data_IF_896872685501
#
_entry.id   IF_896872685501
#
_cell.length_a   1.000
_cell.length_b   1.000
_cell.length_c   1.000
_cell.angle_alpha   90.00
_cell.angle_beta   90.00
_cell.angle_gamma   90.00
#
_symmetry.space_group_name_H-M   'P 1'
#
loop_
_entity.id
_entity.type
_entity.pdbx_description
1 polymer ?
#
# COMPACT_ATOMS: atom_id res chain seq x y z
N UNK A 1 -50.37 -36.20 31.62
CA UNK A 1 -49.14 -36.37 31.64
C UNK A 1 -48.41 -36.09 29.63
N UNK A 2 -48.12 -34.72 29.84
CA UNK A 2 -47.87 -34.88 28.43
C UNK A 2 -46.06 -34.57 28.29
N UNK A 3 -45.79 -35.69 27.62
CA UNK A 3 -44.49 -35.56 27.50
C UNK A 3 -43.39 -34.79 26.26
N UNK A 4 -42.84 -33.98 26.91
CA UNK A 4 -42.25 -32.74 26.15
C UNK A 4 -41.12 -33.86 25.44
N UNK A 5 -40.97 -34.23 24.12
CA UNK A 5 -39.69 -34.34 23.22
C UNK A 5 -38.89 -32.94 23.22
N UNK A 6 -37.92 -33.47 23.57
CA UNK A 6 -36.44 -32.34 23.12
C UNK A 6 -36.49 -32.72 22.36
N UNK A 7 -36.02 -32.44 21.19
CA UNK A 7 -35.35 -32.83 19.79
C UNK A 7 -34.08 -31.41 19.82
N UNK A 8 -33.05 -32.26 20.32
CA UNK A 8 -31.63 -32.14 20.37
C UNK A 8 -31.26 -31.90 18.62
N UNK A 9 -31.35 -30.57 18.11
CA UNK A 9 -30.93 -30.28 17.05
C UNK A 9 -28.96 -30.47 17.17
N UNK A 10 -28.29 -31.42 16.75
CA UNK A 10 -27.18 -31.98 16.19
C UNK A 10 -26.77 -30.97 15.56
N UNK A 11 -26.12 -29.56 15.88
CA UNK A 11 -25.12 -28.96 14.88
C UNK A 11 -24.32 -29.68 14.71
N UNK A 12 -23.77 -30.67 13.75
CA UNK A 12 -22.33 -30.89 13.09
C UNK A 12 -21.84 -29.72 12.70
N UNK A 13 -20.49 -29.77 13.52
CA UNK A 13 -19.23 -29.34 13.62
C UNK A 13 -18.97 -29.59 12.48
N UNK A 14 -18.72 -28.49 11.44
CA UNK A 14 -17.90 -28.97 10.17
C UNK A 14 -16.29 -29.67 10.82
N UNK A 15 -16.25 -30.36 10.29
CA UNK A 15 -14.64 -30.98 10.79
C UNK A 15 -13.79 -30.67 9.37
N UNK A 16 -12.88 -29.74 9.85
CA UNK A 16 -11.67 -29.39 8.72
C UNK A 16 -11.49 -29.84 7.73
N UNK A 17 -11.85 -30.85 7.83
CA UNK A 17 -11.57 -31.79 6.33
C UNK A 17 -12.70 -31.36 5.01
N UNK A 18 -13.79 -31.09 5.34
CA UNK A 18 -14.55 -30.75 4.32
C UNK A 18 -14.59 -28.90 3.75
N UNK A 19 -13.60 -27.87 4.80
CA UNK A 19 -13.86 -26.71 4.44
C UNK A 19 -13.34 -26.46 3.33
N UNK A 20 -13.99 -25.39 2.44
CA UNK A 20 -13.55 -24.64 1.22
C UNK A 20 -14.09 -23.32 1.14
N UNK A 21 -13.05 -22.27 0.63
CA UNK A 21 -13.42 -20.94 0.41
C UNK A 21 -12.50 -20.47 -0.83
N UNK A 22 -13.56 -19.69 -1.75
CA UNK A 22 -12.31 -19.11 -2.83
C UNK A 22 -12.55 -17.32 -2.54
N UNK A 23 -11.68 -16.98 -2.05
CA UNK A 23 -11.33 -15.35 -2.16
C UNK A 23 -10.78 -14.93 -3.50
N UNK A 24 -11.37 -14.16 -4.00
CA UNK A 24 -10.92 -12.70 -5.20
C UNK A 24 -10.05 -11.67 -4.59
N UNK A 25 -8.77 -12.07 -5.22
CA UNK A 25 -7.69 -10.64 -4.52
C UNK A 25 -7.61 -9.58 -5.97
N UNK A 26 -7.79 -8.20 -5.18
CA UNK A 26 -7.62 -7.15 -6.41
C UNK A 26 -6.35 -6.31 -6.09
N UNK A 27 -5.88 -6.02 -6.94
CA UNK A 27 -4.74 -4.79 -6.50
C UNK A 27 -4.73 -4.19 -8.30
N UNK A 28 -3.82 -2.81 -8.48
CA UNK A 28 -3.57 -2.06 -9.33
C UNK A 28 -2.54 -2.37 -10.39
N UNK A 29 -1.62 -2.71 -9.59
CA UNK A 29 -0.17 -2.95 -9.86
C UNK A 29 -0.20 -3.90 -11.36
N UNK A 30 0.42 -3.84 -12.77
CA UNK A 30 0.67 -5.20 -13.68
C UNK A 30 1.39 -6.00 -13.23
N UNK A 31 1.44 -7.34 -14.00
CA UNK A 31 1.55 -8.47 -13.69
C UNK A 31 3.39 -8.29 -13.94
N UNK A 32 3.98 -7.46 -14.38
CA UNK A 32 5.35 -7.50 -14.27
C UNK A 32 6.09 -6.70 -13.27
N UNK A 33 5.25 -5.89 -12.63
CA UNK A 33 5.86 -4.98 -11.40
C UNK A 33 5.77 -6.18 -10.27
N UNK A 34 6.79 -6.34 -9.28
CA UNK A 34 7.65 -7.30 -7.92
C UNK A 34 6.04 -7.27 -7.22
N UNK A 35 5.43 -6.10 -6.64
CA UNK A 35 4.22 -6.33 -5.58
C UNK A 35 3.10 -7.58 -6.65
N UNK A 36 2.37 -7.11 -7.87
CA UNK A 36 2.28 -8.31 -8.12
C UNK A 36 2.34 -9.84 -8.53
N UNK A 37 4.15 -10.33 -8.28
CA UNK A 37 4.78 -11.39 -8.70
C UNK A 37 4.65 -12.05 -7.48
N UNK A 38 4.56 -11.04 -6.24
CA UNK A 38 4.75 -11.36 -4.66
C UNK A 38 2.97 -11.83 -4.19
N UNK A 39 2.30 -11.35 -4.62
CA UNK A 39 1.01 -11.90 -4.71
C UNK A 39 0.34 -12.83 -5.32
N UNK A 40 0.68 -13.08 -6.54
CA UNK A 40 0.44 -14.55 -7.48
C UNK A 40 1.01 -15.74 -6.36
N UNK A 41 2.75 -15.20 -6.41
CA UNK A 41 2.96 -16.57 -5.16
C UNK A 41 2.48 -16.89 -3.80
N UNK A 42 2.02 -15.64 -3.25
CA UNK A 42 1.32 -15.82 -1.83
C UNK A 42 -0.07 -16.88 -2.25
N UNK A 43 -0.97 -16.52 -3.37
CA UNK A 43 -1.66 -16.98 -3.54
C UNK A 43 -1.68 -18.80 -3.77
N UNK A 44 -0.64 -18.96 -4.63
CA UNK A 44 -0.06 -20.11 -4.78
C UNK A 44 0.04 -21.20 -3.93
N UNK A 45 1.25 -20.17 -3.18
CA UNK A 45 1.52 -20.96 -1.59
C UNK A 45 0.71 -21.23 -0.65
N UNK A 46 -0.75 -20.46 -0.39
CA UNK A 46 -1.85 -21.15 0.18
C UNK A 46 -2.69 -21.79 -0.42
N UNK A 47 -2.58 -21.65 -1.81
CA UNK A 47 -3.93 -22.99 -2.23
C UNK A 47 -3.33 -24.34 -2.04
N UNK A 48 -1.53 -24.29 -2.41
CA UNK A 48 -0.71 -25.58 -2.20
C UNK A 48 -0.39 -26.17 -0.79
N UNK A 49 -0.20 -25.13 0.62
CA UNK A 49 -0.28 -25.34 1.73
C UNK A 49 -1.88 -26.08 2.73
N UNK A 50 -2.71 -25.29 1.93
CA UNK A 50 -4.07 -25.69 2.48
C UNK A 50 -4.79 -26.94 1.67
N UNK A 51 -4.00 -27.41 0.86
CA UNK A 51 -4.20 -28.82 -0.20
C UNK A 51 -5.78 -28.36 -0.89
N UNK A 52 -5.89 -26.92 -1.36
CA UNK A 52 -6.91 -26.50 -2.21
C UNK A 52 -8.18 -26.09 -0.94
N UNK A 53 -8.24 -26.20 0.09
CA UNK A 53 -9.46 -25.61 0.77
C UNK A 53 -9.62 -24.47 1.06
N UNK A 54 -8.51 -23.74 0.88
CA UNK A 54 -8.43 -21.81 0.60
C UNK A 54 -8.02 -21.33 -0.76
N UNK A 55 -8.03 -21.32 -1.72
CA UNK A 55 -7.77 -20.73 -2.88
C UNK A 55 -8.41 -19.14 -3.08
N UNK A 56 -7.25 -18.77 -3.58
CA UNK A 56 -7.47 -17.17 -3.94
C UNK A 56 -6.93 -16.82 -5.23
N UNK A 57 -8.09 -15.90 -5.72
CA UNK A 57 -7.89 -15.83 -7.45
C UNK A 57 -7.75 -14.55 -7.40
N UNK A 58 -6.55 -14.13 -8.01
CA UNK A 58 -5.87 -12.69 -8.32
C UNK A 58 -6.08 -12.01 -9.52
N UNK A 59 -6.63 -10.64 -9.53
CA UNK A 59 -6.85 -9.99 -10.55
C UNK A 59 -6.58 -8.38 -10.37
N UNK A 60 -4.91 -9.02 -10.86
CA UNK A 60 -3.90 -7.20 -11.28
C UNK A 60 -4.53 -6.26 -12.35
N UNK A 61 -3.88 -5.27 -11.88
CA UNK A 61 -3.82 -4.11 -12.94
C UNK A 61 -5.52 -4.02 -12.86
N UNK A 62 -6.64 -3.70 -11.44
CA UNK A 62 -7.68 -3.34 -11.70
C UNK A 62 -8.73 -4.27 -12.35
N UNK A 63 -8.65 -4.95 -12.67
CA UNK A 63 -9.49 -6.04 -13.10
C UNK A 63 -11.29 -6.29 -12.70
N UNK A 64 -11.15 -5.84 -10.96
CA UNK A 64 -12.02 -5.57 -10.37
C UNK A 64 -11.73 -4.23 -9.38
N UNK A 65 -12.72 -4.56 -8.37
CA UNK A 65 -12.30 -2.94 -7.65
C UNK A 65 -11.40 -2.67 -6.80
N UNK A 66 -10.69 -1.61 -6.79
CA UNK A 66 -9.67 -0.97 -6.58
C UNK A 66 -9.55 -0.09 -5.84
N UNK A 67 -8.64 0.12 -5.25
CA UNK A 67 -8.77 1.89 -4.37
C UNK A 67 -9.49 1.94 -3.56
N UNK A 68 -10.56 2.94 -3.05
CA UNK A 68 -11.84 2.46 -2.60
C UNK A 68 -12.71 1.79 -2.63
N UNK A 69 -13.39 1.70 -3.66
CA UNK A 69 -13.87 0.14 -4.02
C UNK A 69 -13.72 -0.77 -3.30
N UNK A 70 -12.39 -1.27 -3.45
CA UNK A 70 -11.45 -2.48 -3.35
C UNK A 70 -11.77 -2.72 -1.79
N UNK A 71 -11.97 -1.29 -0.68
CA UNK A 71 -11.47 -1.17 0.75
C UNK A 71 -13.27 -1.40 1.24
N UNK A 72 -14.23 -1.03 0.22
CA UNK A 72 -15.46 -0.91 0.41
C UNK A 72 -16.53 -2.33 0.74
N UNK A 73 -15.59 -2.71 -0.84
CA UNK A 73 -15.79 -4.35 -0.69
C UNK A 73 -15.25 -5.56 0.17
N UNK A 74 -14.81 -5.05 0.86
CA UNK A 74 -14.08 -5.89 2.43
C UNK A 74 -15.53 -5.45 3.43
N UNK A 75 -15.37 -4.06 3.20
CA UNK A 75 -16.16 -3.74 4.76
C UNK A 75 -17.55 -4.03 4.48
N UNK A 76 -18.42 -4.65 3.47
CA UNK A 76 -19.64 -5.42 3.00
C UNK A 76 -19.45 -6.42 2.90
N UNK A 77 -18.63 -7.18 3.41
CA UNK A 77 -18.22 -8.88 3.96
C UNK A 77 -17.66 -9.42 2.40
N UNK A 78 -17.36 -8.87 1.16
CA UNK A 78 -17.58 -9.74 0.43
C UNK A 78 -16.23 -10.67 0.59
N UNK A 79 -16.38 -12.31 0.05
CA UNK A 79 -15.36 -12.81 -0.20
C UNK A 79 -14.12 -12.13 -0.94
N UNK A 80 -13.80 -11.23 -0.78
CA UNK A 80 -13.18 -10.35 -1.22
C UNK A 80 -11.40 -10.23 -0.33
N UNK A 81 -10.27 -10.00 -1.17
CA UNK A 81 -8.86 -9.65 -0.52
C UNK A 81 -8.91 -7.88 -1.12
N UNK A 82 -8.63 -6.64 -1.01
CA UNK A 82 -7.98 -5.77 -1.21
C UNK A 82 -6.32 -5.48 -1.35
N UNK A 83 -5.59 -5.27 -1.93
CA UNK A 83 -4.14 -4.91 -1.66
C UNK A 83 -4.13 -3.26 -2.17
N UNK A 84 -3.97 -2.80 -1.35
CA UNK A 84 -4.41 -0.91 -1.43
C UNK A 84 -3.52 -0.23 -0.24
N UNK A 85 -3.14 0.67 -1.22
CA UNK A 85 -2.29 1.79 0.30
C UNK A 85 -3.33 2.02 1.55
N UNK A 86 -2.58 2.07 2.37
CA UNK A 86 -3.28 2.16 4.20
C UNK A 86 -3.93 3.41 4.03
N UNK A 87 -3.94 4.45 2.83
CA UNK A 87 -4.39 6.06 3.25
C UNK A 87 -6.34 5.77 2.85
N UNK A 88 -6.04 4.40 1.94
CA UNK A 88 -7.74 4.17 1.38
C UNK A 88 -8.60 3.68 2.97
N UNK A 89 -7.85 3.14 3.84
CA UNK A 89 -8.63 2.60 5.36
C UNK A 89 -8.44 3.58 5.96
N UNK A 90 -7.52 4.97 5.84
CA UNK A 90 -7.68 6.45 6.24
C UNK A 90 -8.97 7.25 6.69
N UNK A 91 -10.01 6.57 5.64
CA UNK A 91 -11.58 7.53 5.51
C UNK A 91 -11.92 6.77 6.83
N UNK A 92 -11.90 5.27 7.21
CA UNK A 92 -12.04 4.27 8.22
C UNK A 92 -11.61 4.51 9.84
N UNK A 93 -10.41 4.85 9.52
CA UNK A 93 -9.37 4.98 10.50
C UNK A 93 -8.29 6.09 10.53
N UNK A 94 -8.48 7.54 10.67
CA UNK A 94 -7.73 8.23 10.35
C UNK A 94 -6.23 8.38 10.43
N UNK A 95 -5.68 7.50 11.73
CA UNK A 95 -4.58 7.15 11.66
C UNK A 95 -3.83 6.43 10.68
N UNK A 96 -4.57 5.36 9.87
CA UNK A 96 -3.21 5.25 8.50
C UNK A 96 -3.39 5.99 7.65
N UNK A 97 -3.71 7.10 7.60
CA UNK A 97 -3.35 8.04 6.62
C UNK A 97 -2.19 8.81 6.90
N UNK A 98 -2.06 9.19 8.55
CA UNK A 98 -0.99 9.73 9.06
C UNK A 98 0.38 8.36 9.10
N UNK A 99 -0.02 7.35 9.44
CA UNK A 99 1.20 5.97 9.43
C UNK A 99 1.71 6.30 8.01
N UNK A 100 1.07 6.54 6.89
CA UNK A 100 1.87 6.62 5.31
C UNK A 100 2.10 7.82 4.80
N UNK A 101 1.73 9.08 5.80
CA UNK A 101 1.91 10.44 5.47
C UNK A 101 3.57 10.84 4.86
N UNK A 102 3.30 11.85 4.40
CA UNK A 102 4.50 12.34 3.84
C UNK A 102 6.02 12.84 4.72
N UNK A 103 6.82 12.53 3.77
CA UNK A 103 8.26 13.18 4.79
C UNK A 103 8.80 12.24 6.06
N UNK A 104 8.06 10.77 6.32
CA UNK A 104 8.16 10.45 7.33
C UNK A 104 9.09 9.55 7.71
N UNK A 105 9.30 8.72 6.73
CA UNK A 105 10.47 7.23 6.69
C UNK A 105 12.02 7.93 5.98
N UNK A 106 13.19 7.58 6.34
CA UNK A 106 14.38 7.72 5.62
C UNK A 106 14.35 6.01 4.98
N UNK A 107 14.30 5.00 5.58
CA UNK A 107 14.38 3.76 5.00
C UNK A 107 13.53 3.07 5.48
N UNK A 108 13.19 1.96 4.69
CA UNK A 108 12.11 0.93 4.80
C UNK A 108 12.27 0.35 6.24
N UNK A 109 13.26 -0.16 6.71
CA UNK A 109 12.98 -0.55 8.50
C UNK A 109 12.70 0.32 9.22
N UNK A 110 12.78 1.62 9.27
CA UNK A 110 12.09 2.88 10.39
C UNK A 110 10.38 2.57 10.34
N UNK A 111 9.95 2.18 8.82
CA UNK A 111 8.26 1.95 8.59
C UNK A 111 8.28 0.33 9.55
N UNK A 112 8.86 -0.73 8.51
CA UNK A 112 8.63 -2.00 9.47
C UNK A 112 8.90 -2.48 11.01
N UNK A 113 9.78 -1.25 11.36
CA UNK A 113 9.43 -1.15 13.06
C UNK A 113 8.81 -0.40 13.72
N UNK A 114 7.73 0.14 12.73
CA UNK A 114 6.74 1.06 13.21
C UNK A 114 6.00 0.31 13.35
N UNK A 115 5.32 -0.35 12.40
CA UNK A 115 4.28 -1.31 12.35
C UNK A 115 4.25 -2.11 13.39
N UNK A 116 5.56 -2.51 14.06
CA UNK A 116 5.24 -3.33 15.10
C UNK A 116 5.25 -2.78 16.17
N UNK A 117 5.10 -1.67 16.74
CA UNK A 117 4.98 -1.32 17.41
C UNK A 117 3.21 -1.26 18.55
N UNK A 118 3.06 -0.97 19.95
CA UNK A 118 1.82 -1.26 20.58
C UNK A 118 1.25 0.26 19.96
N UNK A 119 1.84 0.78 19.26
CA UNK A 119 1.03 2.15 19.01
C UNK A 119 0.38 1.49 17.72
N UNK A 120 0.57 1.17 16.79
CA UNK A 120 0.02 0.72 15.49
C UNK A 120 -0.84 -0.70 15.37
N UNK A 121 -0.09 -1.41 16.57
CA UNK A 121 -1.50 -2.41 17.13
C UNK A 121 -2.72 -2.35 17.59
N UNK A 122 -2.31 -0.87 18.77
CA UNK A 122 -3.18 -0.84 18.50
C UNK A 122 -4.69 0.35 17.52
N UNK A 123 -4.19 0.49 16.54
CA UNK A 123 -5.18 1.12 15.77
C UNK A 123 -5.37 0.11 14.72
N UNK A 124 -4.47 -0.96 14.53
CA UNK A 124 -5.20 -2.17 13.89
C UNK A 124 -6.30 -2.63 14.43
N UNK A 125 -6.26 -2.72 15.66
CA UNK A 125 -7.91 -3.01 16.42
C UNK A 125 -8.61 -2.07 16.14
N UNK A 126 -8.72 -1.08 16.00
CA UNK A 126 -9.89 0.24 15.65
C UNK A 126 -10.10 -0.41 14.09
N UNK A 127 -8.97 -0.14 13.53
CA UNK A 127 -9.66 -0.85 12.01
C UNK A 127 -10.11 -2.75 12.19
N UNK A 128 -10.10 -3.59 12.83
CA UNK A 128 -11.02 -4.73 12.81
C UNK A 128 -12.44 -4.37 13.43
N UNK A 129 -12.38 -3.35 14.51
CA UNK A 129 -13.69 -2.96 14.73
C UNK A 129 -14.72 -2.29 13.65
N UNK A 130 -14.37 -1.73 12.53
CA UNK A 130 -14.68 -1.49 11.47
C UNK A 130 -14.96 -2.22 10.53
N UNK A 131 -15.22 -3.31 11.03
CA UNK A 131 -15.10 -4.71 9.93
C UNK A 131 -14.10 -5.16 8.96
N UNK A 132 -12.75 -4.21 9.08
CA UNK A 132 -11.48 -4.93 8.25
C UNK A 132 -10.64 -5.21 9.20
N UNK A 133 -10.03 -6.89 8.91
CA UNK A 133 -8.81 -7.45 9.04
C UNK A 133 -7.85 -7.20 7.95
N UNK A 134 -7.01 -6.99 8.61
CA UNK A 134 -5.07 -6.35 8.43
C UNK A 134 -4.61 -7.56 7.96
N UNK A 135 -4.40 -8.55 6.78
CA UNK A 135 -3.61 -9.39 6.98
C UNK A 135 -2.31 -9.31 7.04
N UNK A 136 -1.41 -8.10 6.26
CA UNK A 136 -0.27 -7.23 6.35
C UNK A 136 -0.23 -6.23 6.23
N UNK A 137 0.53 -5.22 7.01
CA UNK A 137 0.90 -3.62 5.95
C UNK A 137 2.31 -4.00 5.48
N UNK A 138 3.12 -5.17 5.52
CA UNK A 138 4.59 -5.15 5.45
C UNK A 138 5.30 -4.72 3.95
N UNK A 139 4.27 -5.13 2.82
CA UNK A 139 4.47 -4.50 1.33
C UNK A 139 4.88 -3.14 1.32
N UNK A 140 6.01 -3.38 0.38
CA UNK A 140 6.52 -2.12 0.42
C UNK A 140 7.38 -2.33 -0.93
N UNK A 141 7.06 -1.10 -1.91
CA UNK A 141 7.14 -1.36 -3.44
C UNK A 141 8.41 -0.39 -3.85
N UNK A 142 8.95 0.39 -2.78
CA UNK A 142 10.11 1.76 -2.94
C UNK A 142 9.22 2.91 -2.47
N UNK A 143 10.91 3.99 -2.67
CA UNK A 143 9.96 5.33 -2.22
C UNK A 143 9.36 5.63 -3.31
N UNK A 144 8.35 6.47 -3.51
CA UNK A 144 7.68 7.68 -4.24
C UNK A 144 8.78 8.58 -4.56
N UNK A 145 8.94 8.97 -5.24
CA UNK A 145 9.64 10.31 -6.04
C UNK A 145 8.77 10.87 -7.31
N UNK A 146 9.65 11.87 -7.66
CA UNK A 146 9.09 12.77 -8.87
C UNK A 146 9.42 12.13 -10.08
N UNK A 147 8.27 11.74 -11.42
CA UNK A 147 8.77 11.29 -12.18
C UNK A 147 8.45 12.49 -13.46
N UNK A 148 9.33 13.60 -14.04
CA UNK A 148 8.75 14.36 -14.97
C UNK A 148 9.51 14.34 -16.04
N UNK A 149 9.06 15.47 -17.27
CA UNK A 149 10.08 15.86 -17.96
C UNK A 149 10.97 16.86 -17.98
N UNK A 150 10.73 17.56 -16.88
CA UNK A 150 12.09 18.86 -16.67
C UNK A 150 12.92 18.26 -15.51
N UNK A 151 14.09 18.22 -15.03
CA UNK A 151 14.46 18.18 -13.63
C UNK A 151 13.72 19.39 -12.32
N UNK A 152 12.96 18.88 -11.52
CA UNK A 152 12.65 19.42 -10.01
C UNK A 152 13.96 19.43 -9.29
N UNK A 153 14.15 20.41 -8.40
CA UNK A 153 14.91 20.54 -7.58
C UNK A 153 14.40 21.17 -6.29
N UNK A 154 13.22 22.45 -6.80
CA UNK A 154 12.41 22.74 -5.59
C UNK A 154 10.92 22.57 -5.70
N UNK A 155 10.53 23.22 -4.95
CA UNK A 155 9.03 23.06 -4.85
C UNK A 155 8.24 24.19 -6.13
N UNK A 156 9.33 25.01 -6.50
CA UNK A 156 8.79 26.23 -7.10
C UNK A 156 8.66 25.81 -8.97
N UNK A 157 9.89 24.54 -8.49
CA UNK A 157 9.88 23.79 -9.62
C UNK A 157 8.59 23.02 -10.44
N UNK A 158 7.69 23.02 -9.30
CA UNK A 158 6.52 21.94 -9.88
C UNK A 158 5.54 23.57 -9.88
N UNK A 159 5.58 24.63 -10.36
CA UNK A 159 4.20 25.59 -10.66
C UNK A 159 3.85 24.85 -11.89
N UNK A 160 2.73 24.91 -11.98
CA UNK A 160 2.05 24.62 -13.25
C UNK A 160 1.85 23.44 -13.65
N UNK A 161 2.97 22.67 -12.74
CA UNK A 161 3.24 21.15 -13.18
C UNK A 161 1.99 19.77 -12.82
N UNK A 162 1.33 19.46 -14.22
CA UNK A 162 -0.04 18.46 -13.78
C UNK A 162 1.10 17.22 -13.26
N UNK A 163 0.74 16.52 -12.02
CA UNK A 163 1.53 15.28 -11.92
C UNK A 163 0.30 14.45 -11.60
N UNK A 164 0.22 13.30 -12.20
CA UNK A 164 -0.55 11.87 -12.08
C UNK A 164 -0.43 11.22 -10.79
N UNK A 165 -1.46 11.15 -9.84
CA UNK A 165 -1.55 10.70 -8.54
C UNK A 165 -2.97 9.59 -8.59
N UNK A 166 -3.11 8.37 -7.40
CA UNK A 166 -4.04 7.89 -7.32
C UNK A 166 -4.96 8.48 -6.29
N UNK A 167 -6.36 8.76 -6.40
CA UNK A 167 -7.11 9.20 -6.04
C UNK A 167 -7.63 9.45 -4.48
N UNK A 168 -6.54 9.16 -3.60
CA UNK A 168 -6.78 9.21 -2.30
C UNK A 168 -5.98 10.99 -1.83
N UNK A 169 -7.39 11.49 -0.68
CA UNK A 169 -6.96 12.51 -0.32
C UNK A 169 -5.49 13.09 -0.15
N UNK A 170 -4.83 11.70 0.22
CA UNK A 170 -3.61 11.89 1.03
C UNK A 170 -2.68 13.09 0.04
N UNK A 171 -2.66 11.95 -1.39
CA UNK A 171 -1.63 11.97 -2.68
C UNK A 171 -1.87 13.00 -2.54
N UNK A 172 -3.14 13.28 -3.39
CA UNK A 172 -3.93 14.88 -3.99
C UNK A 172 -3.16 16.11 -2.93
N UNK A 173 -3.80 16.07 -1.71
CA UNK A 173 -2.89 17.00 -0.91
C UNK A 173 -1.67 17.46 -0.66
N UNK A 174 -0.85 16.19 -0.81
CA UNK A 174 0.31 16.26 -0.54
C UNK A 174 1.12 16.63 -2.09
N UNK A 175 0.89 16.12 -3.59
CA UNK A 175 1.76 17.20 -4.35
C UNK A 175 0.68 18.44 -4.89
N UNK A 176 -0.33 18.87 -4.12
CA UNK A 176 -0.79 20.29 -4.29
C UNK A 176 0.22 21.29 -3.34
N UNK A 177 0.67 20.64 -2.15
CA UNK A 177 1.22 21.43 -1.20
C UNK A 177 3.01 21.65 -1.56
N UNK A 178 3.14 20.07 -1.74
CA UNK A 178 4.75 20.34 -3.20
C UNK A 178 4.66 21.39 -4.22
N UNK A 179 3.52 22.07 -4.65
CA UNK A 179 3.41 23.35 -5.08
C UNK A 179 2.96 22.28 -6.61
N UNK A 180 2.61 21.31 -6.70
CA UNK A 180 2.31 21.10 -8.09
C UNK A 180 0.77 20.77 -8.66
N UNK A 181 0.12 20.51 -9.77
CA UNK A 181 -1.66 20.21 -9.86
C UNK A 181 -1.33 18.96 -9.69
N UNK A 182 -2.16 17.94 -9.24
CA UNK A 182 -2.07 16.87 -8.53
C UNK A 182 -3.77 16.21 -9.25
N UNK A 183 -3.17 15.44 -10.45
CA UNK A 183 -4.47 14.56 -11.59
C UNK A 183 -4.58 13.40 -11.11
N UNK A 184 -5.86 12.89 -10.50
CA UNK A 184 -5.83 11.65 -9.54
C UNK A 184 -6.47 10.83 -11.41
N UNK A 185 -5.57 9.98 -11.75
CA UNK A 185 -6.13 9.06 -12.75
C UNK A 185 -6.03 7.33 -12.43
N UNK A 186 -6.92 6.35 -12.54
CA UNK A 186 -6.42 5.51 -12.05
C UNK A 186 -4.85 4.68 -12.85
N UNK A 187 -4.52 4.16 -11.94
CA UNK A 187 -3.35 3.58 -12.61
C UNK A 187 -3.18 2.66 -14.36
N UNK A 188 -4.11 1.78 -14.19
CA UNK A 188 -4.07 1.60 -15.61
C UNK A 188 -4.34 2.90 -16.90
N UNK A 189 -4.45 3.94 -16.86
CA UNK A 189 -4.22 4.63 -17.59
C UNK A 189 -3.47 5.91 -17.57
N UNK A 190 -2.65 5.58 -16.72
CA UNK A 190 -1.51 6.78 -16.28
C UNK A 190 -0.59 6.44 -17.79
N UNK A 191 -0.14 5.51 -18.18
CA UNK A 191 0.93 5.40 -19.14
C UNK A 191 -0.04 6.11 -20.54
N UNK A 192 -1.08 6.12 -20.93
CA UNK A 192 -1.46 6.86 -22.15
C UNK A 192 -1.94 8.10 -21.84
N UNK A 193 -2.33 8.67 -20.98
CA UNK A 193 -2.08 10.17 -19.92
C UNK A 193 -1.13 11.08 -20.21
N UNK A 194 0.32 10.26 -20.33
CA UNK A 194 1.84 10.43 -20.40
C UNK A 194 1.99 10.94 -21.45
N UNK A 195 1.62 9.87 -22.05
CA UNK A 195 1.88 10.04 -23.93
C UNK A 195 1.43 10.91 -24.06
N UNK A 196 -0.04 11.84 -23.83
CA UNK A 196 -0.87 12.16 -24.75
C UNK A 196 -0.85 13.30 -24.17
N UNK A 197 0.40 13.88 -23.00
CA UNK A 197 0.13 15.11 -22.39
C UNK A 197 -1.00 15.50 -21.44
N UNK A 198 -1.65 14.95 -20.51
CA UNK A 198 -2.45 15.00 -19.78
C UNK A 198 -2.38 15.07 -18.69
N UNK A 199 -1.42 14.78 -18.54
CA UNK A 199 -0.47 15.21 -17.40
C UNK A 199 1.77 15.23 -17.64
N UNK A 200 1.99 16.20 -16.82
CA UNK A 200 3.31 16.52 -17.32
C UNK A 200 4.86 15.67 -16.55
N UNK A 201 3.82 14.81 -15.64
CA UNK A 201 4.35 13.43 -14.89
C UNK A 201 4.21 12.53 -13.78
N UNK A 202 4.21 12.39 -12.95
CA UNK A 202 3.29 11.42 -11.93
C UNK A 202 4.34 10.97 -10.80
N UNK A 203 4.32 10.71 -9.72
CA UNK A 203 5.02 10.48 -8.60
C UNK A 203 4.80 8.70 -8.54
N UNK A 204 6.35 7.71 -8.55
CA UNK A 204 6.06 6.58 -8.18
C UNK A 204 7.37 6.34 -7.88
N UNK A 205 7.81 4.74 -7.58
CA UNK A 205 9.16 3.95 -7.41
C UNK A 205 10.29 4.35 -8.39
N UNK A 206 11.26 3.67 -8.52
CA UNK A 206 12.48 3.51 -9.43
C UNK A 206 11.65 1.71 -10.04
N UNK A 207 11.55 1.28 -9.05
CA UNK A 207 11.30 -0.33 -9.78
C UNK A 207 9.26 -0.12 -10.24
N UNK A 208 8.45 0.63 -10.05
CA UNK A 208 7.54 1.11 -11.09
C UNK A 208 7.95 1.71 -12.19
N UNK A 209 8.76 2.71 -12.09
CA UNK A 209 8.98 3.50 -13.57
C UNK A 209 9.51 2.38 -14.41
N UNK A 210 10.94 1.32 -14.07
CA UNK A 210 11.24 0.53 -15.15
C UNK A 210 10.34 -0.52 -15.35
N UNK A 211 9.77 -1.26 -14.41
CA UNK A 211 8.83 -2.34 -14.26
C UNK A 211 7.49 -2.41 -15.42
N UNK A 212 6.75 -0.87 -15.33
CA UNK A 212 5.89 0.06 -16.15
C UNK A 212 6.13 0.50 -17.74
N UNK A 213 7.75 0.81 -17.83
CA UNK A 213 8.48 1.51 -18.71
C UNK A 213 7.89 2.85 -18.76
N UNK A 214 7.85 3.89 -17.57
CA UNK A 214 7.10 5.56 -17.86
C UNK A 214 8.38 6.04 -18.67
N UNK A 215 9.73 5.80 -18.13
CA UNK A 215 10.64 6.28 -19.02
C UNK A 215 10.19 6.33 -20.73
N UNK A 216 9.65 5.74 -21.36
CA UNK A 216 9.19 5.65 -22.86
C UNK A 216 8.37 6.63 -23.22
N UNK A 217 7.28 7.45 -21.88
CA UNK A 217 6.79 8.31 -22.30
C UNK A 217 7.40 9.68 -22.48
N UNK A 218 8.81 9.30 -22.04
CA UNK A 218 9.72 11.10 -22.39
C UNK A 218 9.38 11.75 -21.04
N UNK A 219 8.84 11.08 -19.78
CA UNK A 219 9.26 11.63 -18.41
C UNK A 219 10.62 10.70 -17.54
N UNK A 220 11.68 11.39 -18.04
CA UNK A 220 13.51 10.82 -17.80
C UNK A 220 14.00 11.53 -17.13
N UNK A 221 13.17 12.59 -16.10
CA UNK A 221 14.08 13.18 -15.28
C UNK A 221 13.16 12.65 -13.62
N UNK A 222 13.72 12.07 -13.01
CA UNK A 222 13.99 11.46 -11.49
C UNK A 222 14.03 12.34 -10.57
N UNK A 223 13.38 13.20 -9.59
CA UNK A 223 14.01 13.61 -8.85
C UNK A 223 13.54 12.78 -7.21
N UNK A 224 14.43 12.74 -6.67
CA UNK A 224 14.52 11.76 -5.24
C UNK A 224 13.86 12.69 -4.27
N UNK A 225 12.62 12.69 -4.29
CA UNK A 225 12.03 13.38 -3.39
C UNK A 225 11.73 12.19 -2.10
N UNK A 226 11.75 11.20 -2.35
CA UNK A 226 11.07 10.31 -1.66
C UNK A 226 9.95 10.48 -0.10
N UNK A 227 9.19 11.13 -0.79
CA UNK A 227 8.00 12.14 -0.46
C UNK A 227 6.96 11.11 0.45
N UNK A 228 6.51 10.03 -0.19
CA UNK A 228 5.85 8.56 0.53
C UNK A 228 6.81 7.50 0.39
N UNK A 229 7.33 6.83 1.55
CA UNK A 229 7.11 5.25 1.48
C UNK A 229 6.08 4.63 1.11
N UNK A 230 6.00 3.87 -0.88
CA UNK A 230 4.87 3.36 -1.17
C UNK A 230 4.53 2.00 -0.49
N UNK A 231 3.88 1.60 -0.01
CA UNK A 231 3.36 0.71 0.73
C UNK A 231 1.88 -0.12 0.33
N UNK A 232 1.78 -1.24 0.84
CA UNK A 232 0.45 -1.63 0.50
C UNK A 232 -0.13 -2.82 2.00
N UNK A 233 -0.91 -2.50 2.10
CA UNK A 233 -1.54 -3.10 2.97
C UNK A 233 -2.52 -4.42 1.90
N UNK A 234 -2.49 -5.47 2.69
CA UNK A 234 -3.60 -6.69 2.47
C UNK A 234 -4.75 -6.86 3.58
N UNK A 235 -5.75 -6.54 2.88
CA UNK A 235 -7.12 -6.40 3.80
C UNK A 235 -8.61 -7.16 3.37
N UNK A 236 -9.25 -7.83 4.43
CA UNK A 236 -10.31 -8.90 4.37
C UNK A 236 -11.43 -8.42 4.95
N UNK A 237 -12.86 -8.96 5.04
CA UNK A 237 -14.02 -8.65 5.80
C UNK A 237 -13.23 -9.34 7.65
N UNK A 238 -13.43 -8.75 8.39
CA UNK A 238 -13.43 -9.93 9.74
C UNK A 238 -14.46 -10.17 9.49
N UNK A 239 -15.86 -10.47 9.41
CA UNK A 239 -16.96 -11.60 8.92
C UNK A 239 -16.46 -12.80 7.95
N UNK A 240 -15.58 -12.29 6.88
CA UNK A 240 -15.11 -14.00 6.07
C UNK A 240 -13.98 -14.35 6.93
N UNK A 241 -13.34 -13.65 7.62
CA UNK A 241 -12.08 -13.87 7.98
C UNK A 241 -12.51 -14.93 9.46
N UNK A 242 -13.40 -14.80 9.96
CA UNK A 242 -13.91 -15.01 10.82
C UNK A 242 -14.74 -16.87 10.87
N UNK A 243 -15.01 -16.49 9.25
CA UNK A 243 -15.12 -18.18 9.20
C UNK A 243 -14.20 -19.05 8.96
N UNK A 244 -13.01 -18.59 8.32
CA UNK A 244 -11.92 -19.14 8.00
C UNK A 244 -11.33 -20.14 9.36
N UNK A 245 -11.19 -21.46 9.08
CA UNK A 245 -10.39 -22.48 10.48
C UNK A 245 -9.13 -21.73 10.71
N UNK A 246 -9.24 -21.73 11.91
CA UNK A 246 -7.39 -21.14 12.88
C UNK A 246 -6.67 -21.38 11.81
N UNK A 247 -6.72 -22.88 11.83
CA UNK A 247 -4.90 -23.64 11.37
C UNK A 247 -5.08 -22.97 9.37
N UNK A 248 -5.79 -22.50 9.13
CA UNK A 248 -6.04 -22.01 7.31
C UNK A 248 -5.57 -20.34 7.46
N UNK A 249 -6.04 -19.66 8.65
CA UNK A 249 -5.70 -18.38 8.85
C UNK A 249 -4.27 -18.09 9.20
N UNK A 250 -4.01 -19.07 10.25
CA UNK A 250 -2.22 -19.27 10.27
C UNK A 250 -1.56 -19.17 9.25
N UNK A 251 -1.99 -19.95 8.07
CA UNK A 251 -1.21 -19.92 7.08
C UNK A 251 -0.99 -18.99 6.19
N UNK A 252 -2.52 -18.17 5.80
CA UNK A 252 -2.71 -17.00 5.48
C UNK A 252 -1.61 -15.77 5.59
N UNK A 253 -1.44 -16.03 6.89
CA UNK A 253 -0.73 -14.60 7.46
C UNK A 253 0.92 -14.98 7.77
N UNK A 254 0.91 -16.34 7.53
CA UNK A 254 2.75 -16.69 7.36
C UNK A 254 2.59 -16.43 6.22
N UNK A 255 2.36 -16.85 5.12
CA UNK A 255 2.62 -16.35 3.52
C UNK A 255 2.18 -15.39 3.24
N UNK A 256 1.50 -14.09 3.59
CA UNK A 256 1.57 -12.88 3.51
C UNK A 256 3.04 -12.50 4.03
N UNK A 257 3.25 -12.52 5.18
CA UNK A 257 4.71 -11.92 6.11
C UNK A 257 6.04 -12.24 5.08
N UNK A 258 5.79 -13.60 4.94
CA UNK A 258 6.80 -14.23 4.22
C UNK A 258 7.25 -13.81 2.79
N UNK A 259 6.43 -13.36 1.75
CA UNK A 259 6.35 -13.00 0.76
C UNK A 259 7.05 -11.67 0.79
N UNK A 260 6.22 -10.93 1.48
CA UNK A 260 6.54 -9.15 2.02
C UNK A 260 7.88 -9.32 2.52
N UNK A 261 8.19 -10.18 3.12
CA UNK A 261 10.46 -9.91 3.50
C UNK A 261 10.89 -10.07 2.65
N UNK A 262 10.50 -11.47 1.62
CA UNK A 262 11.21 -12.07 0.62
C UNK A 262 11.34 -10.58 -0.39
N UNK A 263 10.30 -10.39 -1.22
CA UNK A 263 9.89 -8.47 -2.00
C UNK A 263 10.85 -7.74 -0.99
N UNK A 264 10.45 -7.11 -0.29
CA UNK A 264 11.74 -6.30 0.13
C UNK A 264 13.60 -6.50 0.42
N UNK A 265 13.34 -7.84 0.74
CA UNK A 265 15.09 -8.13 0.86
C UNK A 265 15.43 -8.38 -0.73
N UNK A 266 14.72 -8.42 -2.60
CA UNK A 266 14.69 -8.43 -3.72
C UNK A 266 15.02 -7.28 -3.90
N UNK A 267 14.24 -5.98 -3.63
CA UNK A 267 13.79 -4.78 -3.37
C UNK A 267 15.44 -4.06 -3.44
N UNK A 268 15.96 -4.41 -2.22
CA UNK A 268 17.31 -4.09 -1.14
C UNK A 268 18.58 -4.42 -2.20
N UNK A 269 17.75 -5.63 -2.60
CA UNK A 269 19.29 -6.12 -3.56
C UNK A 269 19.19 -6.19 -5.22
N UNK A 270 18.27 -5.28 -5.75
CA UNK A 270 18.05 -5.02 -7.45
C UNK A 270 18.21 -3.34 -7.49
N UNK A 271 18.01 -2.75 -6.08
CA UNK A 271 18.08 -0.84 -6.39
C UNK A 271 18.62 -0.61 -6.95
N UNK A 272 20.26 -0.70 -7.05
CA UNK A 272 21.63 -0.10 -7.56
C UNK A 272 21.39 -0.76 -9.05
N UNK A 273 21.07 -1.90 -9.38
CA UNK A 273 20.42 -2.22 -10.94
C UNK A 273 19.46 -1.68 -11.39
N UNK A 274 18.39 -1.52 -10.60
CA UNK A 274 17.02 -0.83 -11.74
C UNK A 274 18.07 0.66 -11.64
N UNK A 275 18.78 1.29 -11.07
CA UNK A 275 18.64 2.76 -10.90
C UNK A 275 19.90 2.82 -12.39
N UNK A 276 20.98 1.66 -12.87
CA UNK A 276 21.28 1.77 -13.91
C UNK A 276 21.16 1.43 -15.07
N UNK A 277 19.82 0.56 -14.90
CA UNK A 277 19.18 0.18 -16.23
C UNK A 277 18.35 1.38 -16.26
N UNK A 278 17.70 1.99 -15.68
CA UNK A 278 16.67 3.35 -15.93
C UNK A 278 18.00 4.74 -16.63
N UNK A 279 19.50 4.29 -16.15
CA UNK A 279 19.87 5.45 -16.49
C UNK A 279 20.77 5.27 -17.97
N UNK A 280 20.76 3.76 -17.97
CA UNK A 280 21.25 2.97 -19.42
C UNK A 280 19.52 3.56 -21.27
N UNK A 281 18.69 4.12 -19.96
CA UNK A 281 17.24 4.17 -21.21
C UNK A 281 17.06 5.66 -21.05
N UNK A 282 18.20 6.21 -20.57
CA UNK A 282 18.80 7.82 -20.95
C UNK A 282 17.74 8.89 -19.32
N UNK A 283 16.88 7.50 -18.44
CA UNK A 283 16.53 8.50 -16.85
C UNK A 283 17.83 9.30 -16.08
N UNK A 284 17.35 10.40 -15.73
CA UNK A 284 18.29 11.34 -15.45
C UNK A 284 17.62 11.02 -13.70
N UNK A 285 19.02 11.35 -12.96
CA UNK A 285 18.49 11.07 -11.21
C UNK A 285 18.60 12.35 -10.56
N UNK A 286 18.20 13.27 -9.85
CA UNK A 286 18.92 14.54 -9.47
C UNK A 286 18.36 14.48 -7.84
N UNK A 287 18.92 15.23 -7.04
CA UNK A 287 19.05 15.53 -5.91
C UNK A 287 17.95 16.85 -5.48
N UNK A 288 17.12 16.91 -4.45
CA UNK A 288 16.12 18.11 -4.25
C UNK A 288 16.56 18.88 -2.92
N UNK A 289 15.71 20.31 -2.99
CA UNK A 289 16.09 21.02 -1.48
C UNK A 289 14.90 20.69 -0.73
N UNK A 290 15.51 19.15 -0.23
CA UNK A 290 14.33 18.56 0.90
C UNK A 290 13.92 19.39 1.89
N UNK A 291 14.53 20.04 2.56
CA UNK A 291 14.19 21.11 3.46
C UNK A 291 12.95 21.77 3.24
N UNK A 292 13.37 22.63 1.90
CA UNK A 292 11.64 23.05 1.04
C UNK A 292 11.00 22.14 0.72
N UNK A 293 10.56 21.12 0.50
CA UNK A 293 9.82 19.89 0.32
C UNK A 293 9.43 19.74 1.89
N UNK A 294 9.32 19.62 2.34
CA UNK A 294 9.29 19.47 3.86
C UNK A 294 8.27 20.57 4.73
N UNK A 295 9.26 21.73 4.37
CA UNK A 295 8.49 23.01 5.08
C UNK A 295 6.95 23.25 4.58
N UNK A 296 7.17 22.60 3.31
CA UNK A 296 5.09 22.83 2.49
C UNK A 296 4.62 21.55 2.75
N UNK A 297 4.90 21.08 3.28
CA UNK A 297 4.30 19.13 3.47
C UNK A 297 3.61 18.93 5.18
N UNK A 298 4.18 19.67 6.08
CA UNK A 298 3.97 19.71 7.45
C UNK A 298 2.80 20.16 7.77
N UNK A 299 2.39 20.85 7.30
CA UNK A 299 1.38 21.82 7.60
C UNK A 299 -0.15 21.00 7.39
N UNK A 300 0.03 19.53 6.39
CA UNK A 300 -0.93 18.71 6.35
C UNK A 300 -1.47 17.70 7.24
N UNK A 301 -0.11 17.64 8.57
CA UNK A 301 -0.92 17.00 10.41
C UNK A 301 -1.83 17.71 10.39
N UNK A 302 -1.83 19.36 10.08
CA UNK A 302 -2.53 20.17 11.51
C UNK A 302 -3.67 20.43 10.60
N UNK A 303 -4.77 19.57 10.38
CA UNK A 303 -6.06 19.39 9.80
C UNK A 303 -6.25 19.38 8.56
N UNK A 304 -5.33 19.37 7.37
CA UNK A 304 -5.32 19.52 6.48
C UNK A 304 -5.67 18.20 5.72
N UNK A 305 -5.35 17.09 6.29
CA UNK A 305 -5.90 16.20 6.39
C UNK A 305 -7.18 15.28 6.71
N UNK A 306 -8.01 14.75 6.30
CA UNK A 306 -9.34 14.66 7.10
C UNK A 306 -8.67 13.53 7.56
N UNK A 307 -9.43 13.98 9.40
CA UNK A 307 -9.20 13.43 10.37
C UNK A 307 -8.15 13.04 10.96
N UNK A 308 -7.12 13.55 10.13
CA UNK A 308 -5.62 13.21 11.09
C UNK A 308 -5.12 14.55 11.95
N UNK A 309 -4.31 14.45 13.29
CA UNK A 309 -3.93 15.36 13.76
C UNK A 309 -2.64 15.79 14.36
N UNK A 310 -2.14 16.72 14.53
CA UNK A 310 -1.19 16.60 15.05
C UNK A 310 -0.59 15.82 15.96
N UNK A 311 -1.45 15.74 16.86
CA UNK A 311 -1.29 14.19 18.49
C UNK A 311 -1.01 12.80 17.20
N UNK A 312 -1.23 12.49 16.25
CA UNK A 312 -1.00 11.69 15.33
C UNK A 312 0.48 11.73 14.88
N UNK A 313 0.24 12.81 14.73
CA UNK A 313 2.24 12.80 13.66
C UNK A 313 3.08 12.69 14.77
N UNK A 314 2.63 13.46 16.21
CA UNK A 314 3.99 13.61 17.34
C UNK A 314 3.35 11.91 18.09
N UNK A 315 3.00 11.16 17.73
CA UNK A 315 2.68 9.71 18.74
C UNK A 315 3.82 8.93 17.57
N UNK A 316 3.62 9.33 16.35
CA UNK A 316 4.67 8.61 15.01
C UNK A 316 5.89 9.03 14.85
N UNK A 317 6.42 10.53 15.23
CA UNK A 317 7.79 10.75 15.18
C UNK A 317 8.35 10.50 17.13
N UNK A 318 7.66 10.03 17.66
CA UNK A 318 7.85 9.62 18.93
C UNK A 318 8.37 8.36 18.75
N UNK A 319 7.61 7.43 18.18
CA UNK A 319 8.38 6.19 18.28
C UNK A 319 9.04 6.33 17.21
N UNK A 320 9.05 7.11 15.73
CA UNK A 320 10.43 7.26 14.80
C UNK A 320 11.91 7.50 15.59
N UNK A 321 11.65 8.28 16.47
CA UNK A 321 13.19 8.93 17.44
C UNK A 321 13.35 7.64 18.18
N UNK A 322 12.68 6.58 18.97
CA UNK A 322 13.30 5.76 19.61
C UNK A 322 13.71 4.51 18.09
N UNK A 323 13.40 4.21 17.69
CA UNK A 323 13.45 3.80 16.41
C UNK A 323 14.89 4.11 15.66
N UNK A 324 14.64 5.07 15.50
CA UNK A 324 16.63 5.38 14.97
C UNK A 324 17.16 6.02 16.05
N UNK A 325 17.17 6.09 17.03
CA UNK A 325 18.03 6.07 18.51
C UNK A 325 18.64 4.59 18.82
N UNK A 326 17.84 3.58 18.44
CA UNK A 326 18.25 1.87 18.34
C UNK A 326 18.95 1.39 17.12
N UNK A 327 18.71 1.93 16.06
CA UNK A 327 19.62 1.53 14.57
C UNK A 327 20.91 2.50 14.82
N UNK A 328 21.19 3.31 15.39
CA UNK A 328 22.50 4.23 16.05
C UNK A 328 23.09 3.73 16.43
N UNK A 329 23.09 2.49 17.60
CA UNK A 329 23.73 1.98 18.51
C UNK A 329 24.35 0.66 17.85
#
# INVERSE_FOLDING_TARGET
MSSAIFISACQKEQTSDDFTITLRLSHVFNVNEELAQSIELVAQRINEKTKGAVRILTYPGGQIATYKDGVEMVVRGAHFISVEDPSYIGDYVPEFTALVGPMLYNNFDEYMELIKTPLVKGWLKKVEDKGIKVLSLQYIFGFRNLITDKPVNTPDDLRGVKLRTPGSKLFIKTLNAMGATATPLPWGETFSALQQGVVDGLEGSEFTNLGTKVYETGKKNVAFTKHFLGTCGVYISTDVWAKIPQQYRTIIEQEFTYEAEQMIMQLKGKHAQVVKDLEAEGVKFNAIDRPAFEKRTINLYDGELPGVTVEMYDQIQTELKKIRARAAK
#
